data_IF_759503375544
#
_entry.id   IF_759503375544
#
_cell.length_a   1.000
_cell.length_b   1.000
_cell.length_c   1.000
_cell.angle_alpha   90.00
_cell.angle_beta   90.00
_cell.angle_gamma   90.00
#
_symmetry.space_group_name_H-M   'P 1'
#
loop_
_entity.id
_entity.type
_entity.pdbx_description
1 polymer ?
#
# COMPACT_ATOMS: atom_id res chain seq x y z
N UNK A 1 97.61 2.39 95.53
CA UNK A 1 97.74 1.51 96.54
C UNK A 1 97.00 1.44 97.78
N UNK A 2 96.38 0.38 98.01
CA UNK A 2 95.30 0.01 98.99
C UNK A 2 95.95 0.44 100.96
N UNK A 3 95.84 1.07 101.56
CA UNK A 3 96.25 1.73 102.89
C UNK A 3 95.09 0.65 103.74
N UNK A 4 95.92 -0.08 104.40
CA UNK A 4 95.25 -1.39 105.27
C UNK A 4 94.45 -0.81 106.26
N UNK A 5 93.47 -0.21 107.43
CA UNK A 5 93.17 -0.03 108.40
C UNK A 5 93.97 -0.90 109.44
N UNK A 6 94.52 0.28 110.78
CA UNK A 6 95.33 -0.71 111.54
C UNK A 6 94.44 -1.32 112.67
N UNK A 7 94.40 -3.20 112.38
CA UNK A 7 93.33 -3.46 113.26
C UNK A 7 94.11 -3.11 114.75
N UNK A 8 92.65 -2.82 115.29
CA UNK A 8 92.18 -2.12 116.84
C UNK A 8 92.74 -3.68 117.74
N UNK A 9 93.87 -3.75 118.07
CA UNK A 9 93.94 -4.34 119.80
C UNK A 9 93.23 -4.53 120.73
N UNK A 10 91.53 -4.95 120.80
CA UNK A 10 91.61 -5.47 121.72
C UNK A 10 92.16 -5.49 123.41
N UNK A 11 91.87 -4.99 124.32
CA UNK A 11 92.54 -5.26 125.37
C UNK A 11 92.12 -6.83 126.33
N UNK A 12 91.59 -7.68 125.45
CA UNK A 12 91.78 -8.97 125.85
C UNK A 12 92.86 -9.73 125.60
N UNK A 13 93.16 -10.67 126.82
CA UNK A 13 94.67 -11.70 126.98
C UNK A 13 94.17 -12.73 125.99
N UNK A 14 94.79 -13.35 125.48
CA UNK A 14 94.84 -14.26 124.32
C UNK A 14 94.71 -15.83 124.78
N UNK A 15 93.86 -16.81 124.60
CA UNK A 15 94.49 -18.11 125.36
C UNK A 15 93.93 -19.32 124.37
N UNK A 16 94.67 -20.39 125.02
CA UNK A 16 94.94 -21.70 123.30
C UNK A 16 93.14 -21.72 122.58
N UNK A 17 92.07 -21.54 123.44
CA UNK A 17 91.19 -21.64 123.25
C UNK A 17 89.87 -20.60 123.00
N UNK A 18 89.77 -19.63 122.52
CA UNK A 18 88.74 -18.19 122.83
C UNK A 18 88.07 -18.34 121.40
N UNK A 19 86.87 -16.96 121.99
CA UNK A 19 86.13 -16.40 120.93
C UNK A 19 87.01 -16.30 119.75
N UNK A 20 87.04 -15.88 118.62
CA UNK A 20 87.32 -14.90 117.40
C UNK A 20 87.04 -13.68 117.41
N UNK A 21 88.71 -13.19 117.48
CA UNK A 21 89.39 -12.12 118.12
C UNK A 21 89.01 -10.69 117.12
N UNK A 22 88.57 -11.47 115.53
CA UNK A 22 87.71 -10.49 114.35
C UNK A 22 86.57 -10.19 114.52
N UNK A 23 85.82 -11.14 115.45
CA UNK A 23 84.08 -11.56 115.11
C UNK A 23 83.82 -10.67 116.48
N UNK A 24 84.64 -10.68 117.81
CA UNK A 24 84.15 -9.72 119.03
C UNK A 24 84.89 -8.34 118.59
N UNK A 25 85.80 -7.90 118.30
CA UNK A 25 86.25 -6.80 117.63
C UNK A 25 85.01 -6.06 116.43
N UNK A 26 84.19 -6.62 115.58
CA UNK A 26 83.60 -6.42 114.95
C UNK A 26 82.17 -6.20 115.61
N UNK A 27 81.54 -7.26 117.25
CA UNK A 27 80.89 -7.04 117.93
C UNK A 27 80.93 -5.61 119.03
N UNK A 28 81.84 -5.22 119.21
CA UNK A 28 82.55 -4.13 120.12
C UNK A 28 82.29 -2.66 118.73
N UNK A 29 82.69 -2.48 117.94
CA UNK A 29 82.49 -2.00 116.88
C UNK A 29 80.77 -1.72 116.73
N UNK A 30 80.26 -2.69 116.57
CA UNK A 30 78.85 -2.77 116.24
C UNK A 30 77.78 -1.79 117.70
N UNK A 31 78.57 -2.38 119.13
CA UNK A 31 77.66 -1.74 120.04
C UNK A 31 78.43 -0.27 120.28
N UNK A 32 79.50 0.32 120.30
CA UNK A 32 80.12 1.50 119.99
C UNK A 32 79.15 2.17 118.86
N UNK A 33 78.77 1.65 117.48
CA UNK A 33 77.91 2.82 116.68
C UNK A 33 76.57 2.69 117.43
N UNK A 34 76.04 1.75 118.01
CA UNK A 34 74.94 1.47 118.25
C UNK A 34 74.76 2.55 120.15
N UNK A 35 75.81 2.78 120.61
CA UNK A 35 75.50 3.58 121.57
C UNK A 35 75.83 5.26 121.43
N UNK A 36 76.55 5.20 120.34
CA UNK A 36 76.40 6.71 119.01
C UNK A 36 75.18 7.04 118.97
N UNK A 37 74.47 6.33 118.50
CA UNK A 37 73.29 6.46 117.55
C UNK A 37 72.24 6.66 118.78
N UNK A 38 72.25 5.43 119.94
CA UNK A 38 71.67 6.16 121.19
C UNK A 38 71.53 7.55 121.72
N UNK A 39 73.08 7.55 121.79
CA UNK A 39 73.33 8.94 122.26
C UNK A 39 72.85 10.14 121.19
N UNK A 40 73.17 10.06 119.97
CA UNK A 40 72.55 11.01 118.89
C UNK A 40 70.84 11.07 119.39
N UNK A 41 70.12 9.86 119.34
CA UNK A 41 68.96 10.08 119.42
C UNK A 41 68.37 11.04 120.90
N UNK A 42 69.39 10.36 122.03
CA UNK A 42 68.90 10.99 122.78
C UNK A 42 69.12 12.56 122.88
N UNK A 43 70.32 13.25 122.58
CA UNK A 43 70.43 14.60 122.38
C UNK A 43 69.40 15.42 121.81
N UNK A 44 68.68 14.55 120.04
CA UNK A 44 68.06 15.03 119.27
C UNK A 44 66.62 15.16 120.32
N UNK A 45 65.97 14.15 121.03
CA UNK A 45 64.85 14.24 122.14
C UNK A 45 65.15 14.91 122.59
N UNK A 46 66.28 15.27 123.76
CA UNK A 46 66.23 16.66 124.62
C UNK A 46 65.92 17.48 123.84
N UNK A 47 66.41 18.06 122.75
CA UNK A 47 66.24 19.47 122.04
C UNK A 47 64.82 19.55 121.84
N UNK A 48 64.13 18.46 121.29
CA UNK A 48 63.00 18.24 121.32
C UNK A 48 62.05 18.80 121.81
N UNK A 49 62.22 17.77 123.46
CA UNK A 49 61.91 18.12 124.41
C UNK A 49 61.66 19.67 124.91
N UNK A 50 62.89 20.53 125.11
CA UNK A 50 63.02 21.55 125.38
C UNK A 50 62.48 22.66 124.22
N UNK A 51 62.56 22.30 122.79
CA UNK A 51 61.92 23.00 121.91
C UNK A 51 59.88 22.98 121.96
N UNK A 52 59.64 21.78 122.37
CA UNK A 52 58.05 21.98 122.79
C UNK A 52 57.57 22.24 124.22
N UNK A 53 58.65 22.27 125.03
CA UNK A 53 58.55 23.36 126.53
C UNK A 53 58.60 24.88 126.22
N UNK A 54 59.37 25.36 124.98
CA UNK A 54 59.28 26.42 124.92
C UNK A 54 58.17 27.29 124.09
N UNK A 55 57.44 26.30 122.85
CA UNK A 55 56.14 26.58 122.10
C UNK A 55 55.13 26.58 123.14
N UNK A 56 54.44 25.84 124.28
CA UNK A 56 53.94 25.03 125.62
C UNK A 56 54.40 26.85 126.19
N UNK A 57 54.97 27.24 126.37
CA UNK A 57 55.74 28.74 127.35
C UNK A 57 54.71 29.55 126.64
N UNK A 58 54.90 29.75 125.50
CA UNK A 58 54.64 31.39 124.43
C UNK A 58 53.48 30.72 124.36
N UNK A 59 52.65 29.06 123.86
CA UNK A 59 51.42 29.52 123.95
C UNK A 59 50.49 29.71 125.16
N UNK A 60 50.97 29.06 126.51
CA UNK A 60 50.54 29.65 127.57
C UNK A 60 50.72 31.37 127.95
N UNK A 61 51.71 31.85 127.86
CA UNK A 61 51.53 33.08 128.21
C UNK A 61 50.83 33.80 126.93
N UNK A 62 50.89 34.11 125.60
CA UNK A 62 49.60 33.85 124.96
C UNK A 62 48.62 34.06 124.98
N UNK A 63 48.03 32.55 126.19
CA UNK A 63 46.56 32.57 126.56
C UNK A 63 45.99 33.28 127.58
N UNK A 64 47.40 33.49 128.85
CA UNK A 64 46.96 34.43 129.65
C UNK A 64 46.74 35.63 128.90
N UNK A 65 47.58 36.64 127.83
CA UNK A 65 47.35 37.74 127.49
C UNK A 65 46.21 37.87 127.24
N UNK A 66 45.53 37.03 126.48
CA UNK A 66 43.99 36.67 125.68
C UNK A 66 42.79 37.15 127.01
N UNK A 67 43.16 36.15 127.48
CA UNK A 67 42.22 36.07 129.44
C UNK A 67 42.45 37.38 129.46
N UNK A 68 43.29 38.39 129.69
CA UNK A 68 43.60 39.58 130.61
C UNK A 68 42.57 40.69 129.45
N UNK A 69 42.63 40.36 128.18
CA UNK A 69 42.03 41.30 127.03
C UNK A 69 40.76 40.72 127.01
N UNK A 70 40.52 39.95 127.04
CA UNK A 70 38.92 39.21 127.47
C UNK A 70 38.36 39.41 128.98
N UNK A 71 38.61 39.53 129.68
CA UNK A 71 38.34 40.25 131.09
C UNK A 71 37.98 41.68 130.96
N UNK A 72 39.20 42.33 130.33
CA UNK A 72 38.84 43.85 130.25
C UNK A 72 37.82 44.44 129.31
N UNK A 73 37.37 43.28 128.23
CA UNK A 73 36.35 43.70 127.44
C UNK A 73 35.18 43.43 128.06
N UNK A 74 34.68 42.30 128.88
CA UNK A 74 33.86 42.08 130.13
C UNK A 74 32.72 42.86 130.31
N UNK A 75 33.94 43.48 131.28
CA UNK A 75 33.69 44.74 132.00
C UNK A 75 33.10 45.88 131.46
N UNK A 76 31.93 46.44 132.16
CA UNK A 76 31.10 47.59 131.33
C UNK A 76 32.55 48.83 131.17
N UNK A 77 32.92 49.47 129.80
CA UNK A 77 33.69 50.28 129.97
C UNK A 77 33.41 51.78 130.53
N UNK A 78 34.25 51.89 131.75
CA UNK A 78 33.90 53.29 132.91
C UNK A 78 34.56 54.57 132.51
N UNK A 79 35.69 54.23 131.47
CA UNK A 79 36.47 55.36 130.99
C UNK A 79 36.08 56.08 129.55
N UNK A 80 36.67 56.81 128.94
CA UNK A 80 36.19 57.05 127.90
C UNK A 80 36.97 56.95 126.67
N UNK A 81 38.14 55.94 127.06
CA UNK A 81 39.18 55.34 126.34
C UNK A 81 38.80 54.02 126.00
N UNK A 82 38.42 53.79 126.91
CA UNK A 82 37.83 51.90 126.73
C UNK A 82 36.69 52.15 125.61
N UNK A 83 35.86 53.18 126.03
CA UNK A 83 34.84 52.95 124.92
C UNK A 83 35.01 52.69 123.83
N UNK A 84 36.45 53.76 123.49
CA UNK A 84 36.93 54.21 121.73
C UNK A 84 37.77 53.30 121.44
N UNK A 85 38.02 52.14 122.13
CA UNK A 85 38.87 50.58 121.87
C UNK A 85 37.56 49.90 121.36
N UNK A 86 36.80 49.70 122.01
CA UNK A 86 35.56 48.40 121.88
C UNK A 86 35.10 49.21 120.36
N UNK A 87 34.98 50.62 120.08
CA UNK A 87 34.11 51.21 119.04
C UNK A 87 35.18 51.15 117.22
N UNK A 88 36.53 50.73 117.88
CA UNK A 88 37.58 50.81 117.25
C UNK A 88 37.42 49.01 116.54
N UNK A 89 37.23 48.60 117.40
CA UNK A 89 37.09 47.03 117.19
C UNK A 89 35.61 46.26 116.42
N UNK A 90 34.75 47.11 116.78
CA UNK A 90 33.33 47.09 116.37
C UNK A 90 33.30 47.32 115.11
N UNK A 91 34.10 48.34 114.82
CA UNK A 91 34.14 49.13 113.61
C UNK A 91 34.86 48.22 112.36
N UNK A 92 36.10 47.62 113.27
CA UNK A 92 37.16 46.64 112.25
C UNK A 92 36.02 45.34 112.06
N UNK A 93 35.44 44.70 112.78
CA UNK A 93 34.43 43.54 112.85
C UNK A 93 33.70 43.75 111.77
N UNK A 94 32.91 44.71 111.93
CA UNK A 94 31.81 45.57 110.64
C UNK A 94 32.85 45.34 109.41
N UNK A 95 33.73 46.02 109.45
CA UNK A 95 34.60 46.02 108.02
C UNK A 95 35.02 44.81 107.49
N UNK A 96 35.48 43.78 108.28
CA UNK A 96 35.95 42.54 107.82
C UNK A 96 34.60 41.81 107.42
N UNK A 97 33.51 41.65 108.25
CA UNK A 97 32.12 41.50 107.56
C UNK A 97 31.69 41.62 106.33
N UNK A 98 31.81 43.18 106.30
CA UNK A 98 31.23 43.62 105.15
C UNK A 98 32.33 43.70 103.85
N UNK A 99 33.95 43.02 104.16
CA UNK A 99 34.60 42.49 103.02
C UNK A 99 34.19 41.16 102.51
N UNK A 100 33.77 40.42 103.60
CA UNK A 100 33.63 38.64 103.68
C UNK A 100 32.24 38.52 102.65
N UNK A 101 30.99 39.58 103.15
CA UNK A 101 30.01 39.78 102.38
C UNK A 101 30.54 39.98 100.97
N UNK A 102 31.07 41.20 100.67
CA UNK A 102 32.00 41.12 99.19
C UNK A 102 32.65 40.53 98.30
N UNK A 103 32.80 39.97 98.80
CA UNK A 103 33.72 38.36 98.19
C UNK A 103 33.15 37.48 98.74
N UNK A 104 32.27 37.30 99.20
CA UNK A 104 31.12 35.99 98.78
C UNK A 104 30.24 36.42 97.80
N UNK A 105 30.03 37.66 97.73
CA UNK A 105 28.74 37.96 96.49
C UNK A 105 29.34 38.00 95.50
N UNK A 106 30.95 38.26 94.81
CA UNK A 106 31.63 38.69 93.93
C UNK A 106 32.05 37.06 93.61
N UNK A 107 31.82 36.08 94.41
CA UNK A 107 32.08 34.42 93.82
C UNK A 107 30.75 34.01 93.60
N UNK A 108 29.61 34.24 94.24
CA UNK A 108 28.59 33.83 93.59
C UNK A 108 28.36 34.66 92.54
N UNK A 109 28.46 35.33 91.78
CA UNK A 109 27.79 36.29 90.64
C UNK A 109 29.04 35.48 90.06
N UNK A 110 30.52 35.77 90.17
CA UNK A 110 31.60 34.61 88.91
C UNK A 110 31.23 33.56 88.86
N UNK A 111 30.27 32.37 89.79
CA UNK A 111 29.93 31.42 89.55
C UNK A 111 28.45 31.09 88.65
N UNK A 112 27.44 32.39 88.88
CA UNK A 112 26.53 32.45 88.28
C UNK A 112 26.52 32.82 86.51
N UNK A 113 27.44 33.61 86.74
CA UNK A 113 28.52 33.88 85.40
C UNK A 113 29.11 32.86 84.66
N UNK A 114 29.84 32.15 85.02
CA UNK A 114 30.38 31.02 84.63
C UNK A 114 29.35 29.47 84.58
N UNK A 115 28.38 29.85 85.14
CA UNK A 115 27.55 28.47 84.83
C UNK A 115 26.24 29.45 83.71
N UNK A 116 25.78 30.56 83.20
CA UNK A 116 25.27 31.05 82.30
C UNK A 116 26.21 30.98 80.84
N UNK A 117 27.46 31.32 80.97
CA UNK A 117 28.16 31.09 80.10
C UNK A 117 28.56 29.60 79.55
N UNK A 118 28.48 28.29 80.12
CA UNK A 118 28.62 26.87 79.83
C UNK A 118 27.21 26.76 79.48
N UNK A 119 26.39 27.33 80.02
CA UNK A 119 25.16 27.13 79.16
C UNK A 119 24.72 27.55 78.09
N UNK A 120 25.30 28.88 77.84
CA UNK A 120 25.04 29.28 76.32
C UNK A 120 26.26 28.97 75.56
N UNK A 121 27.22 28.47 75.58
CA UNK A 121 28.14 27.66 74.79
C UNK A 121 27.66 26.37 74.79
N UNK A 122 26.76 25.19 75.49
CA UNK A 122 26.20 24.16 75.14
C UNK A 122 24.77 23.97 74.31
N UNK A 123 24.02 25.07 74.56
CA UNK A 123 23.07 25.82 73.39
C UNK A 123 23.81 25.98 72.22
N UNK A 124 24.59 26.62 72.37
CA UNK A 124 25.16 27.09 70.73
C UNK A 124 25.74 26.06 70.38
N UNK A 125 26.49 25.04 70.79
CA UNK A 125 27.01 23.58 70.45
C UNK A 125 25.47 22.53 70.07
N UNK A 126 24.46 22.40 70.61
CA UNK A 126 23.24 21.39 70.48
C UNK A 126 22.61 22.44 69.08
N UNK A 127 22.55 23.51 69.24
CA UNK A 127 21.85 24.30 67.96
C UNK A 127 22.25 24.25 67.08
N UNK A 128 23.76 24.19 66.96
CA UNK A 128 24.78 24.41 65.55
C UNK A 128 24.44 22.56 65.14
N UNK A 129 24.56 21.59 65.72
CA UNK A 129 24.47 19.97 65.13
C UNK A 129 23.25 20.09 65.06
N UNK A 130 22.13 20.48 65.52
CA UNK A 130 21.03 20.47 65.03
C UNK A 130 20.77 20.94 63.52
N UNK A 131 21.17 21.99 63.60
CA UNK A 131 20.70 22.87 62.18
C UNK A 131 21.93 21.90 61.12
N UNK A 132 22.93 21.76 61.30
CA UNK A 132 23.75 20.88 60.57
C UNK A 132 23.23 19.50 60.24
N UNK A 133 22.34 19.03 61.41
CA UNK A 133 21.97 17.41 60.52
C UNK A 133 20.71 18.17 60.30
N UNK A 134 19.75 19.07 60.33
CA UNK A 134 18.81 19.34 59.36
C UNK A 134 19.28 19.57 57.97
N UNK A 135 19.58 20.83 57.83
CA UNK A 135 20.54 20.86 56.52
C UNK A 135 21.06 19.45 55.79
N UNK A 136 21.92 18.62 56.58
CA UNK A 136 21.92 17.19 55.72
C UNK A 136 21.06 16.42 55.62
N UNK A 137 20.01 15.75 56.28
CA UNK A 137 18.80 15.64 56.05
C UNK A 137 18.20 16.31 54.89
N UNK A 138 17.87 17.29 54.95
CA UNK A 138 17.23 18.09 53.49
C UNK A 138 18.09 18.15 52.41
N UNK A 139 19.48 17.87 52.59
CA UNK A 139 20.40 18.12 51.19
C UNK A 139 20.05 16.33 50.58
N UNK A 140 20.42 15.22 51.45
CA UNK A 140 19.99 13.79 51.08
C UNK A 140 18.87 13.81 50.71
N UNK A 141 17.67 14.59 51.26
CA UNK A 141 16.44 13.76 50.87
C UNK A 141 15.92 14.58 49.22
N UNK A 142 16.64 16.00 49.53
CA UNK A 142 16.57 16.66 47.91
C UNK A 142 17.37 15.59 46.82
N UNK A 143 18.71 15.21 47.06
CA UNK A 143 19.27 14.46 46.48
C UNK A 143 18.57 13.47 46.02
N UNK A 144 18.12 12.19 46.72
CA UNK A 144 17.50 11.09 46.70
C UNK A 144 15.94 11.54 45.60
N UNK A 145 15.23 12.89 45.80
CA UNK A 145 13.94 13.14 44.90
C UNK A 145 14.43 13.37 43.69
N UNK A 146 15.78 14.35 43.33
CA UNK A 146 16.10 14.30 42.43
C UNK A 146 16.53 13.12 41.51
N UNK A 147 17.23 11.75 42.13
CA UNK A 147 17.64 10.64 41.38
C UNK A 147 16.43 10.37 41.23
N UNK A 148 15.29 10.13 42.44
CA UNK A 148 13.99 9.66 41.77
C UNK A 148 13.49 9.86 40.22
N UNK A 149 13.29 11.11 40.33
CA UNK A 149 12.85 12.04 38.83
C UNK A 149 13.55 11.52 37.80
N UNK A 150 15.26 11.61 37.93
CA UNK A 150 15.55 11.27 36.65
C UNK A 150 15.74 10.29 36.43
N UNK A 151 15.40 9.03 37.49
CA UNK A 151 14.99 7.42 36.79
C UNK A 151 13.86 7.35 36.18
N UNK A 152 12.48 8.31 36.41
CA UNK A 152 11.58 8.01 36.24
C UNK A 152 11.30 8.83 34.70
N UNK A 153 12.18 9.90 34.18
CA UNK A 153 12.37 10.52 33.29
C UNK A 153 13.00 9.76 32.22
N UNK A 154 14.26 8.85 32.67
CA UNK A 154 15.05 8.59 31.72
C UNK A 154 13.91 7.15 31.27
N UNK A 155 13.36 6.19 32.25
CA UNK A 155 12.29 5.17 31.90
C UNK A 155 11.11 5.66 31.12
N UNK A 156 10.62 6.58 31.16
CA UNK A 156 9.51 7.17 30.47
C UNK A 156 10.33 7.42 28.66
N UNK A 157 11.56 8.21 28.69
CA UNK A 157 12.01 8.13 27.48
C UNK A 157 11.86 6.89 27.23
N UNK A 158 12.82 6.30 27.91
CA UNK A 158 12.88 4.44 27.29
C UNK A 158 11.94 4.06 26.20
N UNK A 159 10.95 4.01 27.47
CA UNK A 159 9.69 3.65 27.00
C UNK A 159 9.01 4.33 25.42
N UNK A 160 8.93 5.56 25.55
CA UNK A 160 8.43 5.97 24.33
C UNK A 160 9.38 5.88 23.25
N UNK A 161 10.63 5.79 23.04
CA UNK A 161 11.53 5.45 22.15
C UNK A 161 11.20 4.11 21.82
N UNK A 162 10.96 3.21 22.51
CA UNK A 162 10.84 1.64 22.44
C UNK A 162 9.76 1.92 21.46
N UNK A 163 8.20 2.28 22.45
CA UNK A 163 7.09 2.08 21.21
C UNK A 163 6.98 3.50 20.35
N UNK A 164 7.96 4.26 19.68
CA UNK A 164 8.21 4.88 18.94
C UNK A 164 8.80 4.00 17.90
N UNK A 165 9.37 2.94 18.26
CA UNK A 165 10.27 2.05 17.61
C UNK A 165 9.09 1.16 16.44
N UNK A 166 8.86 0.55 17.71
CA UNK A 166 7.70 -0.55 17.04
C UNK A 166 6.55 0.11 16.34
N UNK A 167 5.90 1.33 16.27
CA UNK A 167 4.83 1.90 15.87
C UNK A 167 5.32 1.96 14.39
N UNK A 168 6.63 2.54 14.14
CA UNK A 168 7.46 2.36 13.02
C UNK A 168 7.53 1.06 12.14
N UNK A 169 8.21 0.01 12.91
CA UNK A 169 8.27 -0.93 12.28
C UNK A 169 6.80 -1.24 11.92
N UNK A 170 5.74 -1.76 12.81
CA UNK A 170 4.28 -1.80 12.27
C UNK A 170 3.97 -0.99 11.01
N UNK A 171 4.13 0.36 11.14
CA UNK A 171 3.43 1.23 10.30
C UNK A 171 4.25 0.66 8.71
N UNK A 172 5.46 0.02 8.73
CA UNK A 172 6.62 -0.22 7.52
C UNK A 172 5.83 -0.88 7.13
N UNK A 173 5.78 -2.41 8.16
CA UNK A 173 5.37 -3.85 7.70
C UNK A 173 3.81 -3.34 7.26
N UNK A 174 3.21 -2.56 7.42
CA UNK A 174 1.50 -2.25 7.23
C UNK A 174 1.66 -2.14 5.53
N UNK A 175 2.79 -0.90 5.78
CA UNK A 175 3.22 -0.33 4.04
C UNK A 175 3.57 -1.41 3.12
N UNK A 176 4.39 -2.18 3.44
CA UNK A 176 4.95 -3.17 3.01
C UNK A 176 3.89 -4.00 2.53
N UNK A 177 2.96 -4.50 3.07
CA UNK A 177 1.95 -5.78 2.98
C UNK A 177 1.02 -5.00 2.26
N UNK A 178 0.51 -3.14 2.27
CA UNK A 178 0.10 -2.86 1.10
C UNK A 178 0.28 -2.51 -0.31
N UNK A 179 1.65 -2.85 -0.33
CA UNK A 179 2.45 -2.49 -1.57
C UNK A 179 2.39 -3.84 -1.91
N UNK A 180 3.00 -4.99 -1.71
CA UNK A 180 2.31 -6.08 -1.78
C UNK A 180 1.13 -6.62 -2.41
N UNK A 181 0.32 -6.44 -1.91
CA UNK A 181 -0.99 -6.93 -2.40
C UNK A 181 -1.61 -5.88 -3.18
N UNK A 182 -1.27 -4.46 -3.14
CA UNK A 182 -1.20 -3.93 -4.81
C UNK A 182 -0.65 -4.20 -6.10
N UNK A 183 0.59 -4.40 -5.93
CA UNK A 183 1.10 -5.60 -6.81
C UNK A 183 0.49 -6.44 -7.61
N UNK A 184 -0.28 -7.67 -6.15
CA UNK A 184 -0.33 -8.74 -6.42
C UNK A 184 -1.91 -8.49 -7.57
N UNK A 185 -2.43 -7.41 -6.77
CA UNK A 185 -4.14 -7.21 -7.75
C UNK A 185 -3.98 -7.15 -8.79
N UNK A 186 -2.60 -5.77 -9.08
CA UNK A 186 -2.40 -5.08 -10.44
C UNK A 186 -2.05 -6.48 -11.28
N UNK A 187 -1.23 -7.47 -10.78
CA UNK A 187 -0.68 -8.56 -11.91
C UNK A 187 -2.15 -9.51 -12.37
N UNK A 188 -2.84 -9.99 -11.22
CA UNK A 188 -4.16 -10.27 -11.79
C UNK A 188 -5.13 -9.31 -12.51
N UNK A 189 -5.32 -8.10 -12.50
CA UNK A 189 -5.80 -7.29 -13.53
C UNK A 189 -5.24 -7.50 -14.44
N UNK A 190 -4.08 -7.77 -14.83
CA UNK A 190 -3.33 -7.39 -16.27
C UNK A 190 -3.77 -8.78 -16.88
N UNK A 191 -3.24 -9.94 -16.39
CA UNK A 191 -3.38 -11.39 -16.33
C UNK A 191 -4.46 -11.53 -16.53
N UNK A 192 -6.02 -11.43 -16.26
CA UNK A 192 -7.50 -11.19 -16.57
C UNK A 192 -7.86 -10.76 -17.78
N UNK A 193 -6.69 -9.29 -17.59
CA UNK A 193 -7.21 -8.35 -19.27
C UNK A 193 -6.60 -9.18 -20.18
N UNK A 194 -5.54 -9.54 -20.81
CA UNK A 194 -4.97 -10.20 -21.39
C UNK A 194 -5.68 -11.70 -21.50
N UNK A 195 -5.92 -12.25 -20.93
CA UNK A 195 -6.64 -13.48 -20.89
C UNK A 195 -8.44 -12.98 -21.51
N UNK A 196 -8.52 -12.29 -20.97
CA UNK A 196 -10.13 -11.70 -22.02
C UNK A 196 -9.94 -11.46 -23.52
N UNK A 197 -8.86 -10.49 -23.71
CA UNK A 197 -8.22 -9.95 -25.17
C UNK A 197 -8.18 -11.29 -25.77
N UNK A 198 -7.20 -12.16 -25.48
CA UNK A 198 -7.26 -13.64 -26.29
C UNK A 198 -8.52 -14.23 -26.50
N UNK A 199 -9.21 -14.18 -26.08
CA UNK A 199 -10.50 -15.33 -25.47
C UNK A 199 -11.59 -14.25 -26.52
N UNK A 200 -11.44 -13.02 -26.43
CA UNK A 200 -12.29 -12.32 -27.68
C UNK A 200 -11.81 -12.34 -29.05
N UNK A 201 -10.26 -12.58 -29.12
CA UNK A 201 -9.95 -11.89 -30.20
C UNK A 201 -9.95 -13.37 -31.01
N UNK A 202 -9.96 -14.89 -30.01
CA UNK A 202 -10.14 -15.89 -30.29
C UNK A 202 -11.52 -16.30 -31.47
N UNK A 203 -12.45 -16.05 -30.34
CA UNK A 203 -13.72 -15.73 -30.57
C UNK A 203 -14.05 -15.26 -31.83
N UNK A 204 -13.87 -14.13 -31.98
CA UNK A 204 -13.82 -13.03 -32.88
C UNK A 204 -13.55 -13.88 -34.74
N UNK A 205 -12.02 -14.21 -34.29
CA UNK A 205 -11.63 -15.31 -35.19
C UNK A 205 -12.38 -15.84 -35.41
N UNK A 206 -12.78 -16.48 -35.08
CA UNK A 206 -13.74 -18.27 -35.22
C UNK A 206 -14.81 -17.52 -35.56
N UNK A 207 -15.56 -16.66 -35.24
CA UNK A 207 -16.76 -15.80 -35.76
C UNK A 207 -17.06 -15.37 -37.39
N UNK A 208 -15.14 -14.63 -37.61
CA UNK A 208 -15.04 -14.47 -38.97
C UNK A 208 -15.05 -15.23 -39.87
N UNK A 209 -14.36 -16.38 -39.44
CA UNK A 209 -14.04 -17.67 -40.15
C UNK A 209 -15.09 -18.42 -40.63
N UNK A 210 -16.12 -18.61 -39.99
CA UNK A 210 -17.26 -19.26 -39.47
C UNK A 210 -18.72 -18.08 -40.66
N UNK A 211 -18.69 -17.20 -40.51
CA UNK A 211 -19.25 -15.89 -41.34
C UNK A 211 -18.64 -16.11 -42.87
N UNK A 212 -17.42 -16.33 -42.81
CA UNK A 212 -16.52 -16.16 -44.22
C UNK A 212 -16.88 -17.78 -45.13
N UNK A 213 -17.32 -18.29 -44.64
CA UNK A 213 -17.46 -19.51 -44.84
C UNK A 213 -18.98 -19.75 -45.44
N UNK A 214 -20.00 -19.04 -44.10
CA UNK A 214 -21.73 -18.84 -44.89
C UNK A 214 -21.60 -17.80 -46.30
N UNK A 215 -20.76 -16.70 -46.15
CA UNK A 215 -20.58 -16.39 -47.73
C UNK A 215 -20.46 -16.91 -48.77
N UNK A 216 -19.25 -17.84 -48.30
CA UNK A 216 -18.00 -18.84 -49.73
C UNK A 216 -19.49 -19.61 -49.83
N UNK A 217 -20.51 -19.99 -49.06
CA UNK A 217 -21.37 -21.36 -49.34
C UNK A 217 -22.52 -20.54 -49.69
N UNK A 218 -23.07 -19.29 -49.52
CA UNK A 218 -24.22 -18.86 -50.15
C UNK A 218 -23.75 -18.26 -51.81
N UNK A 219 -22.22 -17.74 -51.52
CA UNK A 219 -22.20 -17.50 -53.08
C UNK A 219 -21.93 -18.71 -54.04
N UNK A 220 -21.16 -20.01 -53.65
CA UNK A 220 -21.41 -21.61 -54.56
C UNK A 220 -23.11 -21.57 -54.79
N UNK A 221 -23.81 -21.62 -53.73
CA UNK A 221 -25.43 -21.89 -54.34
C UNK A 221 -25.95 -20.83 -54.58
N UNK A 222 -25.70 -19.53 -54.75
CA UNK A 222 -26.06 -18.20 -55.92
C UNK A 222 -25.79 -18.85 -57.26
N UNK A 223 -24.11 -18.96 -57.43
CA UNK A 223 -23.32 -19.66 -58.37
C UNK A 223 -24.27 -20.63 -59.07
N UNK A 224 -24.61 -21.38 -58.52
CA UNK A 224 -25.11 -22.80 -59.23
C UNK A 224 -26.66 -22.31 -59.18
N UNK A 225 -27.12 -21.65 -58.53
CA UNK A 225 -28.55 -21.16 -58.94
C UNK A 225 -28.97 -20.43 -60.52
N UNK A 226 -27.36 -19.72 -60.35
CA UNK A 226 -27.21 -18.93 -62.00
C UNK A 226 -27.13 -19.95 -63.00
N UNK A 227 -26.34 -20.89 -63.00
CA UNK A 227 -25.68 -21.89 -63.56
C UNK A 227 -27.70 -22.18 -63.84
N UNK A 228 -28.04 -23.09 -62.96
CA UNK A 228 -28.95 -23.69 -63.02
C UNK A 228 -30.54 -22.99 -63.92
N UNK A 229 -29.96 -21.60 -63.54
CA UNK A 229 -31.72 -20.39 -64.32
C UNK A 229 -30.66 -20.39 -65.36
N UNK A 230 -29.81 -20.75 -66.30
CA UNK A 230 -28.69 -19.93 -67.33
C UNK A 230 -29.09 -21.63 -68.11
N UNK A 231 -29.01 -22.72 -67.73
CA UNK A 231 -29.21 -24.09 -68.22
C UNK A 231 -31.06 -24.23 -68.44
N UNK A 232 -31.60 -24.06 -67.70
CA UNK A 232 -32.93 -23.74 -68.33
C UNK A 232 -33.70 -22.63 -69.17
N UNK A 233 -33.08 -21.60 -68.96
CA UNK A 233 -33.70 -20.43 -70.15
C UNK A 233 -32.69 -20.71 -71.26
N UNK A 234 -31.50 -21.96 -71.52
CA UNK A 234 -31.06 -21.89 -73.30
C UNK A 234 -31.66 -23.73 -73.18
N UNK A 235 -32.27 -24.58 -72.08
CA UNK A 235 -33.13 -25.47 -72.75
C UNK A 235 -34.32 -24.81 -73.15
N UNK A 236 -35.08 -24.15 -72.28
CA UNK A 236 -36.39 -23.38 -72.78
C UNK A 236 -36.17 -22.58 -74.14
N UNK A 237 -35.35 -21.99 -74.58
CA UNK A 237 -34.93 -21.29 -75.59
C UNK A 237 -34.79 -22.47 -76.80
N UNK A 238 -34.37 -23.45 -76.60
CA UNK A 238 -33.84 -24.82 -77.86
C UNK A 238 -35.17 -25.36 -77.88
N UNK A 239 -36.27 -25.95 -76.88
CA UNK A 239 -37.34 -26.40 -76.68
C UNK A 239 -38.28 -25.58 -77.88
N UNK A 240 -38.27 -23.75 -77.58
CA UNK A 240 -38.78 -22.96 -78.14
C UNK A 240 -38.25 -22.97 -79.76
N UNK A 241 -37.26 -22.94 -79.90
CA UNK A 241 -36.19 -22.99 -81.05
C UNK A 241 -36.63 -24.59 -82.17
N UNK A 242 -37.23 -25.54 -81.74
CA UNK A 242 -37.04 -26.32 -81.92
C UNK A 242 -38.66 -26.23 -82.49
N UNK A 243 -39.70 -25.91 -81.63
CA UNK A 243 -40.89 -25.90 -82.24
C UNK A 243 -41.21 -25.06 -83.01
N UNK A 244 -40.63 -23.75 -83.22
CA UNK A 244 -40.73 -22.64 -84.37
C UNK A 244 -40.07 -23.69 -85.55
N UNK A 245 -38.77 -24.51 -85.09
CA UNK A 245 -38.63 -24.92 -86.74
C UNK A 245 -39.74 -26.25 -87.26
N UNK A 246 -40.17 -26.89 -86.03
CA UNK A 246 -41.10 -27.44 -86.87
C UNK A 246 -42.53 -27.17 -87.21
N UNK A 247 -43.19 -26.20 -86.25
CA UNK A 247 -44.06 -24.96 -87.19
C UNK A 247 -43.44 -24.44 -88.20
N UNK A 248 -42.04 -24.19 -88.92
CA UNK A 248 -41.78 -23.73 -90.03
C UNK A 248 -41.96 -24.73 -90.94
N UNK A 249 -41.97 -26.02 -90.55
CA UNK A 249 -41.49 -27.27 -91.47
C UNK A 249 -43.05 -27.87 -91.76
N UNK A 250 -44.08 -27.91 -90.89
CA UNK A 250 -45.12 -27.69 -90.85
C UNK A 250 -45.94 -26.49 -92.09
N UNK A 251 -45.75 -25.47 -91.78
CA UNK A 251 -46.05 -24.54 -92.81
C UNK A 251 -45.27 -24.45 -93.87
N UNK A 252 -44.34 -24.93 -94.27
CA UNK A 252 -43.66 -24.94 -95.52
C UNK A 252 -44.03 -26.20 -96.04
N UNK A 253 -44.64 -27.16 -95.48
CA UNK A 253 -45.27 -28.64 -96.16
C UNK A 253 -46.53 -28.06 -96.61
N UNK A 254 -47.01 -27.24 -95.96
CA UNK A 254 -48.75 -26.76 -96.06
C UNK A 254 -48.78 -26.08 -97.24
N UNK A 255 -47.48 -25.27 -97.64
CA UNK A 255 -47.38 -24.43 -98.94
C UNK A 255 -46.74 -24.68 -99.48
N UNK A 256 -46.22 -26.35 -99.46
CA UNK A 256 -46.14 -27.48 -100.61
C UNK A 256 -47.23 -27.70 -101.45
N UNK A 257 -47.99 -27.72 -100.21
CA UNK A 257 -49.21 -29.01 -100.82
C UNK A 257 -50.41 -27.93 -101.42
N UNK A 258 -49.92 -26.20 -100.63
CA UNK A 258 -51.07 -25.19 -101.53
C UNK A 258 -50.57 -25.22 -102.97
N UNK A 259 -48.99 -25.41 -103.25
CA UNK A 259 -48.28 -24.84 -104.28
C UNK A 259 -48.43 -26.53 -105.48
N UNK A 260 -48.54 -27.63 -104.99
CA UNK A 260 -49.07 -28.61 -105.63
C UNK A 260 -50.51 -29.27 -105.95
N UNK A 261 -51.45 -28.27 -104.94
CA UNK A 261 -52.49 -28.63 -104.97
C UNK A 261 -52.88 -27.48 -106.36
N UNK A 262 -52.63 -26.55 -106.26
CA UNK A 262 -52.85 -25.18 -107.11
C UNK A 262 -52.27 -25.60 -108.44
N UNK A 263 -51.19 -26.31 -108.55
CA UNK A 263 -50.41 -26.82 -110.07
C UNK A 263 -51.32 -27.89 -110.29
N UNK A 264 -51.85 -28.88 -109.79
CA UNK A 264 -52.79 -29.73 -110.10
C UNK A 264 -53.98 -29.24 -110.40
N UNK A 265 -54.52 -28.03 -110.17
CA UNK A 265 -55.70 -27.68 -110.82
C UNK A 265 -55.27 -26.62 -111.79
N UNK A 266 -54.08 -26.02 -112.10
CA UNK A 266 -53.63 -25.04 -113.25
C UNK A 266 -53.78 -26.62 -114.60
N UNK A 267 -52.92 -27.56 -114.13
CA UNK A 267 -53.12 -28.66 -115.00
C UNK A 267 -53.98 -29.01 -116.05
N UNK A 268 -55.33 -29.22 -114.27
CA UNK A 268 -56.43 -29.71 -114.93
C UNK A 268 -57.39 -28.91 -115.66
N UNK A 269 -57.69 -27.38 -115.31
CA UNK A 269 -57.57 -26.64 -116.34
C UNK A 269 -56.99 -26.79 -118.04
N UNK A 270 -55.69 -26.48 -117.66
CA UNK A 270 -55.18 -26.95 -118.99
C UNK A 270 -55.18 -27.55 -119.77
N UNK A 271 -56.00 -29.22 -119.75
CA UNK A 271 -56.42 -30.47 -119.96
C UNK A 271 -57.56 -30.19 -120.29
N UNK A 272 -58.38 -29.70 -119.23
CA UNK A 272 -60.03 -29.19 -119.66
C UNK A 272 -60.36 -28.45 -121.09
N UNK A 273 -59.53 -27.08 -121.04
CA UNK A 273 -59.02 -26.44 -122.48
C UNK A 273 -58.33 -26.78 -123.90
N UNK A 274 -57.54 -28.29 -123.57
CA UNK A 274 -57.72 -28.60 -124.71
C UNK A 274 -58.73 -29.76 -125.11
N UNK A 275 -59.29 -30.22 -124.34
CA UNK A 275 -60.42 -30.92 -124.53
C UNK A 275 -61.55 -30.01 -125.57
N UNK A 276 -61.62 -28.96 -125.45
CA UNK A 276 -62.67 -28.00 -125.80
C UNK A 276 -62.12 -27.63 -127.11
N UNK A 277 -60.78 -27.38 -127.17
CA UNK A 277 -60.28 -27.07 -128.61
C UNK A 277 -60.21 -28.49 -129.65
N UNK A 278 -60.23 -29.49 -128.86
CA UNK A 278 -60.26 -30.90 -129.91
C UNK A 278 -62.04 -31.13 -130.26
N UNK A 279 -62.78 -30.18 -129.37
CA UNK A 279 -64.14 -30.28 -129.93
C UNK A 279 -64.48 -28.80 -130.83
N UNK A 280 -63.58 -28.35 -130.83
CA UNK A 280 -64.29 -27.31 -131.82
C UNK A 280 -63.87 -27.54 -133.24
N UNK A 281 -62.26 -28.17 -133.13
CA UNK A 281 -61.62 -28.52 -134.42
C UNK A 281 -62.77 -29.82 -135.22
N UNK A 282 -63.53 -30.86 -134.61
CA UNK A 282 -64.19 -32.01 -134.70
C UNK A 282 -65.78 -31.22 -135.60
N UNK A 283 -66.00 -30.25 -135.06
CA UNK A 283 -66.89 -29.44 -134.91
C UNK A 283 -67.00 -28.83 -136.83
N UNK A 284 -65.89 -28.44 -136.40
CA UNK A 284 -65.23 -27.63 -138.08
C UNK A 284 -65.20 -28.44 -138.98
N UNK A 285 -64.63 -30.09 -139.03
CA UNK A 285 -64.47 -30.51 -139.95
C UNK A 285 -65.95 -31.54 -140.44
N UNK A 286 -66.62 -31.91 -139.47
CA UNK A 286 -68.06 -31.95 -140.06
C UNK A 286 -68.72 -31.39 -140.73
N UNK A 287 -69.07 -30.10 -140.27
CA UNK A 287 -69.76 -28.80 -141.35
C UNK A 287 -68.84 -28.91 -142.61
N UNK A 288 -67.59 -28.66 -142.98
CA UNK A 288 -66.57 -28.95 -143.83
C UNK A 288 -67.36 -30.38 -145.03
N UNK A 289 -67.24 -31.87 -144.44
CA UNK A 289 -67.65 -32.51 -144.95
C UNK A 289 -69.15 -32.69 -145.60
N UNK A 290 -69.71 -31.94 -144.60
CA UNK A 290 -71.52 -32.17 -145.28
C UNK A 290 -71.15 -30.91 -146.72
N UNK A 291 -70.96 -29.92 -146.41
CA UNK A 291 -70.55 -28.73 -147.73
C UNK A 291 -70.24 -29.37 -149.13
N UNK A 292 -69.01 -30.64 -148.37
CA UNK A 292 -68.94 -31.44 -150.32
C UNK A 292 -70.07 -32.17 -150.52
N UNK A 293 -70.98 -33.42 -149.63
CA UNK A 293 -71.73 -33.84 -149.75
C UNK A 293 -72.75 -33.12 -150.43
N UNK A 294 -73.24 -31.71 -150.67
CA UNK A 294 -74.35 -31.01 -150.85
C UNK A 294 -73.17 -30.59 -152.23
N UNK A 295 -72.68 -30.11 -152.24
CA UNK A 295 -72.33 -29.62 -153.28
C UNK A 295 -71.89 -31.03 -154.47
N UNK A 296 -71.87 -31.96 -154.15
CA UNK A 296 -71.71 -33.31 -155.01
C UNK A 296 -73.31 -33.28 -155.71
N UNK A 297 -73.63 -33.84 -154.73
CA UNK A 297 -75.66 -33.60 -155.09
C UNK A 297 -75.77 -32.91 -155.73
N UNK A 298 -75.85 -31.54 -156.24
CA UNK A 298 -75.66 -30.36 -156.81
C UNK A 298 -75.35 -30.71 -158.52
N UNK A 299 -73.70 -31.08 -158.53
CA UNK A 299 -73.03 -31.60 -159.67
C UNK A 299 -74.31 -32.63 -159.97
N UNK A 300 -74.55 -33.86 -159.67
CA UNK A 300 -75.21 -34.74 -160.11
C UNK A 300 -76.56 -34.13 -160.58
N UNK A 301 -77.32 -33.84 -159.93
CA UNK A 301 -78.43 -32.68 -160.76
C UNK A 301 -78.36 -32.16 -161.82
N UNK A 302 -77.28 -31.05 -161.70
CA UNK A 302 -77.23 -30.57 -163.09
C UNK A 302 -76.56 -30.82 -164.28
N UNK A 303 -76.37 -32.34 -164.40
CA UNK A 303 -75.77 -33.27 -165.79
C UNK A 303 -77.24 -33.57 -166.31
N UNK A 304 -78.14 -33.89 -165.98
CA UNK A 304 -79.27 -34.38 -166.25
C UNK A 304 -80.56 -33.74 -166.76
N UNK A 305 -80.58 -32.36 -166.27
CA UNK A 305 -81.97 -31.95 -166.83
C UNK A 305 -81.73 -30.55 -167.79
N UNK A 306 -81.57 -30.27 -168.95
CA UNK A 306 -81.31 -29.07 -169.53
C UNK A 306 -82.71 -28.41 -169.26
N UNK A 307 -82.11 -27.46 -168.65
CA UNK A 307 -83.03 -25.91 -168.24
C UNK A 307 -83.84 -26.32 -167.39
N UNK A 308 -84.01 -25.36 -166.22
CA UNK A 308 -85.10 -24.42 -165.43
C UNK A 308 -84.78 -23.41 -164.45
N UNK A 309 -85.42 -22.39 -164.04
CA UNK A 309 -85.66 -20.79 -164.48
C UNK A 309 -85.37 -19.76 -163.81
N UNK A 310 -85.07 -18.54 -164.40
CA UNK A 310 -84.78 -17.27 -164.07
C UNK A 310 -85.46 -16.42 -162.37
N UNK A 311 -85.30 -17.29 -161.49
CA UNK A 311 -85.79 -16.73 -159.94
C UNK A 311 -84.45 -17.09 -158.87
N UNK A 312 -83.43 -16.82 -158.39
CA UNK A 312 -82.75 -17.29 -157.88
C UNK A 312 -81.30 -16.64 -157.50
N UNK A 313 -80.86 -15.47 -157.96
CA UNK A 313 -79.56 -15.07 -158.26
C UNK A 313 -78.97 -15.00 -156.99
N UNK A 314 -77.30 -14.88 -156.73
CA UNK A 314 -76.51 -15.05 -155.18
C UNK A 314 -76.68 -13.95 -154.31
N UNK A 315 -75.91 -14.25 -153.33
CA UNK A 315 -75.43 -13.13 -152.12
C UNK A 315 -73.96 -13.87 -151.70
N UNK A 316 -73.08 -13.22 -152.29
CA UNK A 316 -71.62 -12.31 -151.66
C UNK A 316 -70.84 -13.31 -150.99
N UNK A 317 -69.52 -13.76 -151.63
CA UNK A 317 -68.41 -14.29 -150.92
C UNK A 317 -68.27 -13.33 -149.74
N UNK A 318 -68.39 -14.05 -148.37
CA UNK A 318 -67.41 -13.54 -147.40
C UNK A 318 -66.36 -14.84 -147.26
N UNK A 319 -65.00 -13.59 -147.11
CA UNK A 319 -63.66 -14.08 -147.01
C UNK A 319 -63.81 -14.20 -145.41
N UNK A 320 -62.97 -15.66 -144.81
CA UNK A 320 -63.32 -15.75 -143.25
C UNK A 320 -61.72 -15.86 -142.97
N UNK A 321 -60.87 -14.92 -143.52
CA UNK A 321 -59.42 -14.97 -143.49
C UNK A 321 -58.56 -13.84 -142.48
N UNK A 322 -59.12 -12.96 -142.32
CA UNK A 322 -59.59 -11.90 -141.35
C UNK A 322 -60.12 -11.09 -140.21
N UNK A 323 -60.05 -12.26 -139.25
CA UNK A 323 -60.26 -11.29 -137.70
C UNK A 323 -59.20 -11.51 -137.11
N UNK A 324 -58.64 -9.88 -136.50
CA UNK A 324 -57.44 -10.29 -135.66
C UNK A 324 -58.03 -9.86 -134.11
N UNK A 325 -57.36 -10.29 -133.46
CA UNK A 325 -57.44 -10.44 -131.79
C UNK A 325 -57.98 -9.71 -131.06
N UNK A 326 -58.63 -8.09 -131.57
CA UNK A 326 -59.29 -6.89 -131.16
C UNK A 326 -60.74 -7.44 -130.43
N UNK A 327 -61.63 -8.12 -130.77
CA UNK A 327 -62.72 -8.17 -130.75
C UNK A 327 -62.88 -9.30 -129.54
N UNK A 328 -62.10 -10.46 -129.36
CA UNK A 328 -62.20 -11.12 -127.94
C UNK A 328 -62.23 -10.80 -126.41
N UNK A 329 -61.01 -9.52 -126.60
CA UNK A 329 -61.43 -9.03 -125.51
C UNK A 329 -61.94 -8.19 -124.32
N UNK A 330 -62.96 -7.60 -125.57
CA UNK A 330 -64.18 -6.73 -125.42
C UNK A 330 -65.32 -7.92 -124.89
N UNK A 331 -65.39 -9.25 -125.41
CA UNK A 331 -66.22 -9.83 -125.14
C UNK A 331 -66.14 -10.41 -123.52
N UNK A 332 -65.01 -10.56 -123.20
CA UNK A 332 -64.79 -10.98 -121.94
C UNK A 332 -64.44 -10.36 -121.05
N UNK A 333 -64.04 -8.74 -121.09
CA UNK A 333 -64.33 -7.88 -120.24
C UNK A 333 -65.61 -7.61 -119.48
N UNK A 334 -66.62 -8.14 -120.54
CA UNK A 334 -68.23 -7.85 -120.13
C UNK A 334 -68.69 -9.02 -118.83
N UNK A 335 -68.20 -9.85 -118.40
CA UNK A 335 -67.95 -10.55 -117.31
C UNK A 335 -67.60 -10.24 -116.31
N UNK A 336 -66.51 -9.45 -116.28
CA UNK A 336 -65.05 -9.17 -115.11
C UNK A 336 -65.43 -8.40 -114.22
N UNK A 337 -64.82 -8.45 -113.06
CA UNK A 337 -65.07 -7.64 -112.16
C UNK A 337 -64.08 -6.11 -112.19
N UNK A 338 -64.02 -5.21 -112.08
CA UNK A 338 -63.41 -4.12 -112.49
C UNK A 338 -61.79 -4.12 -112.23
N UNK A 339 -61.29 -4.95 -111.10
CA UNK A 339 -59.77 -4.93 -111.10
C UNK A 339 -58.95 -6.48 -111.87
N UNK A 340 -59.64 -6.52 -112.78
CA UNK A 340 -59.41 -7.96 -113.80
C UNK A 340 -59.87 -7.97 -115.13
N UNK A 341 -60.24 -6.75 -115.48
CA UNK A 341 -60.50 -6.37 -116.83
C UNK A 341 -58.95 -5.98 -117.33
N UNK A 342 -58.73 -6.75 -118.65
CA UNK A 342 -57.64 -6.62 -119.41
C UNK A 342 -57.89 -5.24 -120.39
N UNK A 343 -57.24 -4.53 -120.38
CA UNK A 343 -56.87 -2.74 -121.26
C UNK A 343 -55.95 -2.86 -122.38
N UNK A 344 -56.84 -2.55 -123.56
CA UNK A 344 -56.07 -2.78 -124.75
C UNK A 344 -55.15 -1.72 -125.41
N UNK A 345 -53.59 -2.11 -125.07
CA UNK A 345 -52.47 -1.65 -125.43
C UNK A 345 -51.45 -2.08 -124.01
N UNK A 346 -51.40 -3.53 -124.24
CA UNK A 346 -49.89 -4.26 -123.83
C UNK A 346 -49.24 -4.94 -124.82
#
# INVERSE_FOLDING_TARGET
>A
MSSQAPRQQLPFAVVMRGYDREQVAERFRRIDADMRVLAADRDAATANAQELAAHLHEARATIEELRREVDALSVPPTTAQGMSERLSRMLQLASDEASEMRAEASAEAAETVSVARQEAADLAQTSRADADRIVSEAQAKAESIVADAEEKAASIVAEAERHATDLRTDAEAIHAKAKADAAESDRLCTERAAAMESEHTATMSAARTQASQLLDKAHADADELARQSKQARTEERQRHDQQLAEERRQALAEAKQIRDTARDIAVERLASSRMLSAKADDARTQVLEEFEEIRKKLTEIQNEFGTFPETLRPAEDIDYTSMSDTDDAELLNRVLSERARFTTGD
#
